data_IF_483690891367
#
_entry.id   IF_483690891367
#
_cell.length_a   1.000
_cell.length_b   1.000
_cell.length_c   1.000
_cell.angle_alpha   90.00
_cell.angle_beta   90.00
_cell.angle_gamma   90.00
#
_symmetry.space_group_name_H-M   'P 1'
#
loop_
_entity.id
_entity.type
_entity.pdbx_description
1 polymer ?
#
# COMPACT_ATOMS: atom_id res chain seq x y z
N UNK A 1 -49.20 -51.12 23.27
CA UNK A 1 -48.35 -50.06 24.06
C UNK A 1 -48.85 -49.25 22.65
N UNK A 2 -49.15 -47.84 23.30
CA UNK A 2 -49.32 -46.22 22.12
C UNK A 2 -48.25 -45.41 22.66
N UNK A 3 -47.13 -45.02 22.01
CA UNK A 3 -46.74 -44.09 21.78
C UNK A 3 -46.76 -42.71 20.78
N UNK A 4 -46.76 -41.72 21.33
CA UNK A 4 -47.60 -40.58 20.73
C UNK A 4 -47.23 -39.89 19.44
N UNK A 5 -47.85 -39.41 18.56
CA UNK A 5 -47.17 -38.01 17.51
C UNK A 5 -47.22 -36.81 18.61
N UNK A 6 -45.81 -35.98 18.62
CA UNK A 6 -45.97 -35.02 18.85
C UNK A 6 -45.66 -33.80 17.49
N UNK A 7 -46.37 -32.91 17.83
CA UNK A 7 -46.53 -31.61 16.48
C UNK A 7 -45.24 -30.98 16.37
N UNK A 8 -45.63 -30.43 14.71
CA UNK A 8 -44.29 -29.46 14.50
C UNK A 8 -44.98 -28.35 15.31
N UNK A 9 -43.86 -27.26 15.11
CA UNK A 9 -43.40 -25.59 15.48
C UNK A 9 -42.24 -25.87 16.97
N UNK A 10 -41.13 -24.75 16.70
CA UNK A 10 -41.37 -24.03 15.82
C UNK A 10 -39.77 -23.62 14.91
N UNK A 11 -40.25 -23.18 13.63
CA UNK A 11 -39.30 -23.11 13.03
C UNK A 11 -39.18 -21.37 12.84
N UNK A 12 -38.57 -20.91 13.75
CA UNK A 12 -38.73 -19.16 13.67
C UNK A 12 -37.63 -18.75 15.00
N UNK A 13 -36.30 -18.29 14.13
CA UNK A 13 -35.52 -16.96 14.86
C UNK A 13 -34.62 -17.67 15.64
N UNK A 14 -33.40 -18.21 14.73
CA UNK A 14 -32.42 -17.97 15.63
C UNK A 14 -31.35 -17.73 13.61
N UNK A 15 -31.60 -17.14 12.60
CA UNK A 15 -30.52 -16.62 11.98
C UNK A 15 -30.04 -15.04 12.46
N UNK A 16 -29.60 -14.55 12.91
CA UNK A 16 -29.01 -13.71 13.24
C UNK A 16 -28.05 -13.05 13.94
N UNK A 17 -26.69 -13.75 13.81
CA UNK A 17 -25.18 -13.32 14.50
C UNK A 17 -24.25 -14.25 13.59
N UNK A 18 -24.67 -14.38 11.72
CA UNK A 18 -23.50 -14.93 11.63
C UNK A 18 -22.42 -13.43 11.51
N UNK A 19 -20.99 -13.10 12.06
CA UNK A 19 -20.27 -12.30 11.97
C UNK A 19 -19.84 -12.23 10.98
N UNK A 20 -20.02 -10.97 10.05
CA UNK A 20 -19.65 -10.86 8.58
C UNK A 20 -18.07 -11.08 8.72
N UNK A 21 -17.46 -12.07 7.90
CA UNK A 21 -16.13 -12.15 7.83
C UNK A 21 -15.71 -10.77 7.23
N UNK A 22 -15.02 -10.10 8.07
CA UNK A 22 -14.13 -8.98 7.13
C UNK A 22 -12.95 -9.81 7.34
N UNK A 23 -12.63 -10.16 5.75
CA UNK A 23 -11.37 -9.93 4.95
C UNK A 23 -10.63 -8.99 5.17
N UNK A 24 -9.17 -8.51 5.61
CA UNK A 24 -8.53 -7.63 5.70
C UNK A 24 -7.96 -7.71 4.07
N UNK A 25 -8.78 -6.49 3.45
CA UNK A 25 -7.87 -6.15 2.35
C UNK A 25 -6.27 -5.58 2.15
N UNK A 26 -5.41 -6.48 2.01
CA UNK A 26 -4.01 -5.95 1.95
C UNK A 26 -3.31 -4.84 1.07
N UNK A 27 -4.04 -4.11 0.22
CA UNK A 27 -4.21 -3.60 -1.22
C UNK A 27 -3.06 -2.38 -0.89
N UNK A 28 -2.80 -2.01 -0.03
CA UNK A 28 -1.74 -1.15 -0.04
C UNK A 28 -2.67 0.06 -0.59
N UNK A 29 -1.40 1.42 -0.03
CA UNK A 29 -2.68 3.10 0.15
C UNK A 29 -2.87 3.39 -1.57
N UNK A 30 -4.07 3.65 -1.40
CA UNK A 30 -4.26 4.45 -2.55
C UNK A 30 -3.21 5.29 -3.33
N UNK A 31 -2.99 6.77 -2.13
CA UNK A 31 -2.11 7.70 -2.34
C UNK A 31 -1.11 7.80 -1.51
N UNK A 32 -0.06 8.72 -1.82
CA UNK A 32 1.10 8.91 -1.17
C UNK A 32 1.19 10.13 -0.23
N UNK A 33 1.91 10.60 0.83
CA UNK A 33 2.17 11.89 0.82
C UNK A 33 3.96 12.00 0.78
N UNK A 34 4.36 13.17 0.35
CA UNK A 34 5.91 13.08 0.59
C UNK A 34 6.62 13.29 1.83
N UNK A 35 7.74 12.39 2.12
CA UNK A 35 8.28 13.05 3.36
C UNK A 35 9.68 12.80 3.26
N UNK A 36 10.27 13.42 4.25
CA UNK A 36 12.31 13.56 4.52
C UNK A 36 13.07 13.78 3.06
N UNK A 37 12.67 14.60 2.25
CA UNK A 37 13.22 15.69 1.54
C UNK A 37 12.55 16.92 2.23
N UNK A 38 14.16 17.35 1.77
CA UNK A 38 14.38 18.78 2.30
C UNK A 38 13.41 20.39 2.15
N UNK A 39 13.22 21.18 2.64
CA UNK A 39 12.40 22.42 2.81
C UNK A 39 12.72 23.48 1.44
N UNK A 40 14.05 22.98 0.90
CA UNK A 40 14.17 23.85 0.01
C UNK A 40 14.69 22.80 -1.46
N UNK A 41 14.47 21.43 -1.31
CA UNK A 41 14.48 20.12 -2.52
C UNK A 41 13.03 19.94 -2.98
N UNK A 42 13.46 18.80 -3.71
CA UNK A 42 12.10 18.18 -4.70
C UNK A 42 12.37 16.51 -4.69
N UNK A 43 11.34 15.91 -4.93
CA UNK A 43 11.12 14.71 -4.70
C UNK A 43 10.83 14.85 -6.59
N UNK A 44 11.85 14.36 -7.14
CA UNK A 44 12.31 14.27 -8.14
C UNK A 44 11.42 12.43 -8.91
N UNK A 45 10.65 13.27 -10.28
CA UNK A 45 9.77 12.07 -10.80
C UNK A 45 10.55 11.95 -12.25
N UNK A 46 10.93 10.38 -12.24
CA UNK A 46 11.77 9.81 -13.43
C UNK A 46 11.07 8.99 -14.29
N UNK A 47 11.36 8.93 -15.63
CA UNK A 47 11.46 8.10 -16.87
C UNK A 47 11.06 6.63 -16.55
N UNK A 48 12.07 6.56 -15.92
CA UNK A 48 12.05 4.70 -15.44
C UNK A 48 12.68 4.84 -14.07
N UNK A 49 12.40 3.68 -13.68
CA UNK A 49 13.06 3.12 -11.90
C UNK A 49 14.16 3.15 -11.23
N UNK A 50 15.14 4.41 -11.86
CA UNK A 50 16.77 4.36 -11.91
C UNK A 50 16.60 6.32 -11.74
N UNK A 51 17.93 5.97 -10.36
CA UNK A 51 18.26 7.47 -9.60
C UNK A 51 19.33 7.69 -11.44
N UNK A 52 19.50 6.93 -12.03
CA UNK A 52 20.15 8.03 -13.58
C UNK A 52 19.39 8.39 -14.36
N UNK A 53 17.78 7.61 -14.77
CA UNK A 53 16.98 8.13 -15.88
C UNK A 53 16.47 9.65 -15.69
N UNK A 54 16.26 10.01 -16.78
CA UNK A 54 15.63 11.35 -17.12
C UNK A 54 14.60 11.58 -15.99
N UNK A 55 14.27 12.88 -15.17
CA UNK A 55 13.83 13.54 -14.38
C UNK A 55 13.01 14.30 -15.28
N UNK A 56 11.70 13.90 -15.37
CA UNK A 56 10.38 14.14 -15.88
C UNK A 56 9.40 15.40 -15.43
N UNK A 57 9.41 15.36 -13.67
CA UNK A 57 8.94 16.53 -13.26
C UNK A 57 9.46 16.42 -11.60
N UNK A 58 8.45 16.83 -10.55
CA UNK A 58 9.21 17.51 -9.19
C UNK A 58 7.76 17.04 -8.55
N UNK A 59 7.84 16.84 -6.91
CA UNK A 59 6.82 16.59 -5.98
C UNK A 59 7.60 17.61 -5.16
N UNK A 60 6.67 18.64 -4.35
CA UNK A 60 6.98 19.47 -3.27
C UNK A 60 7.40 18.38 -2.09
N UNK A 61 8.31 19.16 -1.10
CA UNK A 61 8.55 18.15 0.37
C UNK A 61 7.40 17.76 1.17
N UNK A 62 6.14 18.49 1.06
CA UNK A 62 5.11 18.11 1.50
C UNK A 62 3.68 18.13 0.79
N UNK A 63 4.49 17.28 -0.62
CA UNK A 63 3.26 16.89 -1.86
C UNK A 63 2.26 15.58 -1.29
N UNK A 64 1.17 16.34 -1.43
CA UNK A 64 -0.66 15.18 -0.99
C UNK A 64 -0.94 14.96 -2.19
N UNK A 65 -1.32 13.75 -1.93
CA UNK A 65 -2.48 13.06 -3.09
C UNK A 65 -1.56 12.96 -4.44
N UNK A 66 -1.15 12.08 -3.97
CA UNK A 66 0.57 11.59 -5.11
C UNK A 66 -0.27 10.45 -4.98
N UNK A 67 -0.97 9.82 -6.39
CA UNK A 67 -1.63 8.56 -6.67
C UNK A 67 -0.55 7.38 -6.59
N UNK A 68 -1.13 6.27 -6.11
CA UNK A 68 0.04 5.23 -5.97
C UNK A 68 -0.90 4.04 -7.60
N UNK A 69 0.81 4.43 -8.56
CA UNK A 69 0.08 3.24 -9.35
C UNK A 69 1.07 2.10 -9.29
N UNK A 70 1.46 1.30 -8.06
CA UNK A 70 2.21 0.52 -7.94
C UNK A 70 3.59 0.29 -7.76
N UNK A 71 4.43 -0.28 -7.11
CA UNK A 71 5.69 -0.43 -7.12
C UNK A 71 6.64 -1.81 -7.36
N UNK A 72 7.77 -1.55 -7.08
CA UNK A 72 9.01 -2.83 -7.71
C UNK A 72 9.75 -2.23 -6.94
N UNK A 73 11.06 -3.82 -6.31
CA UNK A 73 12.01 -3.57 -5.89
C UNK A 73 11.41 -3.56 -4.43
N UNK A 74 12.32 -3.18 -3.52
CA UNK A 74 12.35 -3.76 -1.85
C UNK A 74 12.30 -4.77 -1.44
N UNK A 75 11.98 -4.78 -0.32
CA UNK A 75 12.00 -6.28 0.39
C UNK A 75 10.97 -6.85 0.18
N UNK A 76 10.66 -8.28 -0.28
CA UNK A 76 9.04 -9.22 -0.14
C UNK A 76 9.28 -8.93 1.55
N UNK A 77 7.76 -9.73 1.69
CA UNK A 77 7.14 -9.75 2.60
C UNK A 77 8.15 -11.06 3.86
N UNK A 78 8.68 -11.97 3.15
CA UNK A 78 9.31 -12.91 4.11
C UNK A 78 10.57 -12.37 4.06
N UNK A 79 11.05 -11.77 3.16
CA UNK A 79 12.54 -10.79 3.20
C UNK A 79 12.38 -9.94 4.67
N UNK A 80 11.42 -9.55 4.79
CA UNK A 80 11.48 -8.11 6.02
C UNK A 80 11.26 -9.00 6.97
N UNK A 81 10.42 -10.00 7.02
CA UNK A 81 9.91 -10.78 8.52
C UNK A 81 11.01 -11.70 8.98
N UNK A 82 12.10 -12.16 7.76
CA UNK A 82 13.12 -13.15 8.58
C UNK A 82 14.30 -12.97 8.18
N UNK A 83 14.75 -11.80 7.97
CA UNK A 83 16.35 -11.45 7.56
C UNK A 83 16.56 -10.57 8.83
N UNK A 84 18.02 -10.51 9.25
CA UNK A 84 18.75 -9.49 9.37
C UNK A 84 18.54 -7.80 9.20
N UNK A 85 18.58 -6.95 9.93
CA UNK A 85 18.75 -6.00 9.75
C UNK A 85 19.88 -5.47 8.73
N UNK A 86 21.20 -6.15 9.05
CA UNK A 86 22.43 -5.77 7.94
C UNK A 86 21.67 -6.27 6.04
N UNK A 87 21.11 -7.68 6.82
CA UNK A 87 20.88 -7.93 5.26
C UNK A 87 19.20 -7.62 4.42
N UNK A 88 18.82 -6.77 5.07
CA UNK A 88 17.48 -6.08 4.72
C UNK A 88 18.28 -4.30 4.29
N UNK A 89 19.38 -4.05 4.45
CA UNK A 89 19.86 -2.79 3.92
C UNK A 89 20.89 -3.32 2.85
N UNK A 90 21.62 -4.56 2.82
CA UNK A 90 21.92 -4.75 1.67
C UNK A 90 21.18 -4.79 0.53
N UNK A 91 19.92 -5.75 0.94
CA UNK A 91 18.67 -5.61 0.05
C UNK A 91 18.33 -4.29 -0.60
N UNK A 92 18.03 -3.62 0.76
CA UNK A 92 17.52 -1.99 -0.07
C UNK A 92 18.34 -1.22 -1.00
N UNK A 93 19.56 -1.58 -0.96
CA UNK A 93 20.61 -0.88 -1.66
C UNK A 93 20.58 -1.57 -3.38
N UNK A 94 20.53 -2.79 -3.06
CA UNK A 94 20.86 -3.49 -4.85
C UNK A 94 19.08 -3.70 -5.30
N UNK A 95 18.49 -3.53 -4.83
CA UNK A 95 17.12 -3.29 -5.23
C UNK A 95 16.36 -2.43 -4.52
N UNK A 96 16.33 -1.44 -4.66
CA UNK A 96 15.78 -0.20 -3.84
C UNK A 96 14.08 -0.27 -4.37
N UNK A 97 13.24 0.08 -3.32
CA UNK A 97 12.08 0.74 -4.13
C UNK A 97 11.45 1.50 -5.04
N UNK A 98 11.02 1.52 -5.55
CA UNK A 98 10.16 2.41 -6.49
C UNK A 98 9.28 2.60 -6.70
N UNK A 99 8.50 3.51 -6.68
CA UNK A 99 6.68 3.43 -6.88
C UNK A 99 6.67 4.72 -8.03
N UNK A 100 5.62 3.95 -8.71
CA UNK A 100 5.17 4.47 -10.35
C UNK A 100 3.89 4.97 -9.17
N UNK A 101 3.87 6.36 -9.95
CA UNK A 101 3.30 7.72 -9.27
C UNK A 101 2.38 8.40 -10.59
N UNK A 102 1.08 9.06 -10.08
CA UNK A 102 1.02 10.44 -11.14
C UNK A 102 0.40 11.43 -9.82
N UNK A 103 0.83 12.47 -9.76
CA UNK A 103 1.22 13.97 -9.77
C UNK A 103 0.72 15.05 -10.50
N UNK A 104 -0.13 15.58 -10.72
CA UNK A 104 -0.45 17.23 -11.15
C UNK A 104 -0.68 16.59 -12.43
N UNK A 105 -0.67 15.28 -13.11
CA UNK A 105 -0.65 14.99 -14.47
C UNK A 105 0.74 14.44 -14.92
N UNK A 106 1.61 14.60 -14.63
CA UNK A 106 2.68 13.57 -14.15
C UNK A 106 3.08 12.57 -13.81
N UNK A 107 3.35 11.28 -15.03
CA UNK A 107 3.20 9.75 -14.28
C UNK A 107 4.74 9.24 -14.63
N UNK A 108 5.32 8.94 -13.34
CA UNK A 108 6.80 8.21 -13.70
C UNK A 108 6.92 7.63 -12.49
N UNK A 109 8.41 7.27 -12.05
CA UNK A 109 9.11 6.69 -10.95
C UNK A 109 9.40 7.91 -9.90
N UNK A 110 9.35 7.37 -8.88
CA UNK A 110 9.85 7.66 -7.40
C UNK A 110 10.36 7.10 -6.53
N UNK A 111 11.57 7.57 -5.90
CA UNK A 111 12.04 6.90 -4.81
C UNK A 111 11.30 6.46 -3.55
N UNK A 112 11.25 4.94 -3.36
CA UNK A 112 10.00 4.87 -2.20
C UNK A 112 10.22 5.22 -1.10
N UNK A 113 11.52 5.28 -0.88
CA UNK A 113 11.95 5.59 0.75
C UNK A 113 11.09 7.36 1.25
N UNK A 114 10.80 8.35 -0.11
CA UNK A 114 10.18 9.60 0.32
C UNK A 114 8.76 9.43 0.44
N UNK A 115 8.16 7.73 0.38
CA UNK A 115 6.32 7.96 0.21
C UNK A 115 6.20 7.49 1.55
N UNK A 116 5.15 8.03 2.21
CA UNK A 116 4.60 7.43 3.34
C UNK A 116 2.81 7.28 3.35
N UNK A 117 2.30 6.69 3.55
CA UNK A 117 0.91 6.64 3.23
C UNK A 117 0.17 7.65 3.67
N UNK A 118 -0.83 8.27 2.87
CA UNK A 118 -1.51 9.27 2.63
C UNK A 118 -2.77 9.38 1.78
N UNK A 119 -3.58 10.21 1.90
CA UNK A 119 -5.15 10.00 1.49
C UNK A 119 -4.73 11.61 0.63
N UNK A 120 -6.24 11.48 -0.44
CA UNK A 120 -6.27 12.28 -1.32
C UNK A 120 -7.68 12.52 -0.65
N UNK A 121 -8.20 13.66 -0.01
CA UNK A 121 -9.73 14.55 0.83
C UNK A 121 -10.10 15.14 -0.71
N UNK A 122 -11.51 14.38 -0.70
CA UNK A 122 -12.45 15.55 -1.27
C UNK A 122 -12.71 16.93 -0.83
#
# INVERSE_FOLDING_TARGET
MKIALLPLIACTLMVLAMPSLSYSEADGPDHWQILGVESNDVLNIRAEPDWQSEKIGEIPPDGQCVRNLGCKGGLTFQEFTTLSDEEKEAIKKNRPRWCKVEYQGVTGWVAGKYLREGFCGK
#
